data_IF_116657671026
#
_entry.id   IF_116657671026
#
_cell.length_a   1.000
_cell.length_b   1.000
_cell.length_c   1.000
_cell.angle_alpha   90.00
_cell.angle_beta   90.00
_cell.angle_gamma   90.00
#
_symmetry.space_group_name_H-M   'P 1'
#
loop_
_entity.id
_entity.type
_entity.pdbx_description
1 polymer ?
#
# COMPACT_ATOMS: atom_id res chain seq x y z
N UNK A 1 -7.86 2.72 -22.42
CA UNK A 1 -8.99 2.22 -21.86
C UNK A 1 -9.12 2.36 -20.34
N UNK A 2 -10.59 3.31 -19.88
CA UNK A 2 -10.04 3.34 -18.56
C UNK A 2 -11.13 2.49 -17.85
N UNK A 3 -10.70 1.90 -16.45
CA UNK A 3 -11.57 1.04 -15.90
C UNK A 3 -12.24 1.58 -14.65
N UNK A 4 -12.85 2.75 -14.57
CA UNK A 4 -13.21 3.35 -13.48
C UNK A 4 -14.87 2.87 -13.66
N UNK A 5 -15.92 2.57 -14.60
CA UNK A 5 -17.12 2.43 -14.48
C UNK A 5 -17.96 1.11 -13.93
N UNK A 6 -18.47 1.58 -12.55
CA UNK A 6 -19.09 1.11 -12.07
C UNK A 6 -20.87 0.47 -12.53
N UNK A 7 -20.61 0.64 -13.80
CA UNK A 7 -21.70 0.31 -14.52
C UNK A 7 -21.57 -1.23 -14.84
N UNK A 8 -22.95 -1.91 -14.87
CA UNK A 8 -23.28 -3.32 -14.91
C UNK A 8 -24.49 -4.12 -15.95
N UNK A 9 -24.09 -4.88 -16.83
CA UNK A 9 -25.19 -4.60 -18.03
C UNK A 9 -26.09 -5.68 -17.25
N UNK A 10 -27.15 -5.18 -18.29
CA UNK A 10 -28.39 -5.86 -17.57
C UNK A 10 -28.25 -7.82 -17.60
N UNK A 11 -28.01 -8.51 -18.38
CA UNK A 11 -27.45 -9.52 -18.89
C UNK A 11 -26.82 -10.22 -17.53
N UNK A 12 -25.82 -9.25 -17.39
CA UNK A 12 -24.86 -9.68 -16.01
C UNK A 12 -25.65 -9.73 -14.98
N UNK A 13 -26.19 -8.71 -14.25
CA UNK A 13 -27.11 -8.68 -13.37
C UNK A 13 -28.08 -9.83 -13.58
N UNK A 14 -29.11 -10.31 -14.48
CA UNK A 14 -29.95 -10.84 -14.41
C UNK A 14 -29.10 -12.53 -14.12
N UNK A 15 -28.11 -12.89 -14.71
CA UNK A 15 -27.56 -13.98 -14.67
C UNK A 15 -26.92 -14.12 -13.19
N UNK A 16 -26.40 -12.90 -12.27
CA UNK A 16 -26.03 -12.99 -11.22
C UNK A 16 -27.24 -13.46 -10.30
N UNK A 17 -28.47 -12.52 -10.46
CA UNK A 17 -29.41 -12.78 -9.66
C UNK A 17 -29.69 -14.46 -9.72
N UNK A 18 -30.03 -15.31 -10.45
CA UNK A 18 -29.98 -16.51 -10.71
C UNK A 18 -29.54 -17.10 -10.03
N UNK A 19 -27.83 -17.08 -9.82
CA UNK A 19 -27.05 -18.12 -9.13
C UNK A 19 -26.91 -17.07 -7.74
N UNK A 20 -27.26 -16.20 -7.62
CA UNK A 20 -27.52 -15.30 -6.03
C UNK A 20 -28.46 -16.82 -5.15
N UNK A 21 -29.96 -16.18 -5.73
CA UNK A 21 -30.89 -16.94 -5.48
C UNK A 21 -30.65 -18.44 -5.33
N UNK A 22 -29.97 -19.47 -6.03
CA UNK A 22 -30.21 -20.81 -6.33
C UNK A 22 -28.79 -20.75 -5.32
N UNK A 23 -27.67 -20.33 -4.86
CA UNK A 23 -27.02 -21.29 -4.38
C UNK A 23 -27.30 -20.36 -2.60
N UNK A 24 -27.42 -19.37 -2.38
CA UNK A 24 -27.23 -18.53 -1.54
C UNK A 24 -28.99 -17.98 -0.35
N UNK A 25 -30.15 -18.68 -1.85
CA UNK A 25 -31.48 -18.17 -1.51
C UNK A 25 -31.80 -16.75 -1.61
N UNK A 26 -33.25 -16.57 -1.97
CA UNK A 26 -33.88 -15.82 -2.44
C UNK A 26 -33.60 -14.35 -1.71
N UNK A 27 -33.44 -14.77 -0.31
CA UNK A 27 -33.33 -13.23 0.53
C UNK A 27 -32.11 -12.73 0.35
N UNK A 28 -31.04 -13.16 0.03
CA UNK A 28 -29.62 -12.50 -0.20
C UNK A 28 -29.53 -11.91 -1.89
N UNK A 29 -30.50 -12.32 -2.31
CA UNK A 29 -30.11 -10.89 -3.43
C UNK A 29 -31.31 -9.79 -3.30
N UNK A 30 -30.39 -8.25 -3.81
CA UNK A 30 -31.13 -7.04 -3.95
C UNK A 30 -30.75 -6.80 -5.38
N UNK A 31 -31.66 -6.03 -5.82
CA UNK A 31 -31.71 -5.33 -7.13
C UNK A 31 -31.33 -3.81 -6.94
N UNK A 32 -29.71 -3.82 -7.16
CA UNK A 32 -28.66 -3.08 -7.20
C UNK A 32 -28.49 -2.36 -8.36
N UNK A 33 -28.56 -0.83 -8.31
CA UNK A 33 -27.37 0.16 -9.52
C UNK A 33 -26.82 0.71 -9.10
N UNK A 34 -25.66 0.86 -9.39
CA UNK A 34 -24.72 1.74 -9.35
C UNK A 34 -24.74 2.78 -10.41
N UNK A 35 -24.68 3.97 -9.33
CA UNK A 35 -24.31 5.09 -10.48
C UNK A 35 -23.44 5.36 -11.39
N UNK A 36 -22.92 5.80 -12.57
CA UNK A 36 -21.58 5.97 -13.16
C UNK A 36 -20.82 7.10 -12.67
N UNK A 37 -19.75 7.16 -12.30
CA UNK A 37 -19.45 8.42 -12.34
C UNK A 37 -19.30 9.53 -13.07
N UNK A 38 -19.74 10.78 -13.61
CA UNK A 38 -19.69 11.60 -14.47
C UNK A 38 -18.69 11.75 -15.38
N UNK A 39 -17.35 11.71 -15.00
CA UNK A 39 -16.32 11.74 -15.51
C UNK A 39 -15.86 10.30 -16.31
N UNK A 40 -16.45 8.63 -15.70
CA UNK A 40 -16.13 7.57 -16.39
C UNK A 40 -16.75 7.52 -17.91
N UNK A 41 -16.34 7.01 -18.12
CA UNK A 41 -16.41 6.45 -19.74
C UNK A 41 -17.61 5.28 -20.04
N UNK A 42 -18.53 6.05 -20.30
CA UNK A 42 -20.33 5.86 -20.54
C UNK A 42 -20.28 4.26 -21.22
N UNK A 43 -19.49 4.25 -22.15
CA UNK A 43 -19.27 2.93 -23.11
C UNK A 43 -18.68 1.85 -21.97
N UNK A 44 -18.19 2.09 -20.70
CA UNK A 44 -17.49 0.37 -20.27
C UNK A 44 -18.52 -0.19 -18.88
N UNK A 45 -17.96 -1.58 -18.94
CA UNK A 45 -18.39 -1.73 -17.49
C UNK A 45 -17.54 -2.08 -16.54
N UNK A 46 -17.88 -2.19 -15.17
CA UNK A 46 -17.52 -2.34 -14.42
C UNK A 46 -16.33 -3.84 -14.49
N UNK A 47 -15.17 -4.00 -13.65
CA UNK A 47 -14.55 -5.27 -13.82
C UNK A 47 -15.26 -6.68 -13.35
N UNK A 48 -15.51 -7.21 -13.80
CA UNK A 48 -16.32 -8.74 -13.31
C UNK A 48 -15.90 -10.01 -14.61
N UNK A 49 -16.65 -11.07 -14.23
CA UNK A 49 -16.27 -12.24 -14.55
C UNK A 49 -17.31 -12.12 -15.61
N UNK A 50 -16.76 -13.00 -17.08
CA UNK A 50 -17.15 -12.82 -18.11
C UNK A 50 -18.48 -14.20 -17.68
N UNK A 51 -18.30 -15.45 -17.29
CA UNK A 51 -19.22 -16.18 -17.23
C UNK A 51 -19.35 -16.47 -15.52
N UNK A 52 -20.08 -16.85 -15.06
CA UNK A 52 -20.72 -16.50 -13.65
C UNK A 52 -20.90 -17.93 -13.30
N UNK A 53 -21.47 -18.95 -13.79
CA UNK A 53 -21.16 -20.53 -13.84
C UNK A 53 -19.55 -20.83 -13.64
N UNK A 54 -18.73 -20.27 -14.07
CA UNK A 54 -17.23 -20.17 -14.03
C UNK A 54 -17.15 -20.13 -12.97
N UNK A 55 -17.30 -20.90 -11.38
CA UNK A 55 -16.97 -20.81 -10.01
C UNK A 55 -15.14 -20.02 -9.66
N UNK A 56 -14.83 -20.15 -8.70
CA UNK A 56 -13.15 -19.74 -8.36
C UNK A 56 -12.80 -21.20 -8.17
N UNK A 57 -14.11 -22.11 -7.58
CA UNK A 57 -13.10 -23.62 -7.41
C UNK A 57 -13.53 -24.16 -8.33
N UNK A 58 -14.23 -23.98 -8.92
CA UNK A 58 -14.60 -24.73 -10.86
C UNK A 58 -12.65 -24.77 -11.67
N UNK A 59 -12.88 -23.95 -11.25
CA UNK A 59 -11.32 -23.28 -12.22
C UNK A 59 -10.30 -23.37 -11.93
N UNK A 60 -10.14 -23.28 -10.51
CA UNK A 60 -8.78 -23.64 -10.06
C UNK A 60 -7.64 -24.17 -10.32
N UNK A 61 -7.93 -25.25 -11.13
CA UNK A 61 -7.01 -25.88 -11.16
C UNK A 61 -6.13 -25.88 -12.89
N UNK A 62 -7.20 -25.01 -13.38
CA UNK A 62 -6.75 -24.28 -15.16
C UNK A 62 -6.02 -22.80 -14.86
N UNK A 63 -5.98 -22.26 -13.21
CA UNK A 63 -5.16 -20.85 -13.06
C UNK A 63 -4.30 -21.05 -12.53
N UNK A 64 -2.93 -20.10 -12.75
CA UNK A 64 -1.82 -19.90 -11.68
C UNK A 64 -2.06 -19.30 -10.25
N UNK A 65 -1.27 -20.20 -9.37
CA UNK A 65 -1.78 -19.16 -8.17
C UNK A 65 -2.29 -17.66 -8.01
N UNK A 66 -1.35 -16.89 -8.54
CA UNK A 66 -1.95 -15.53 -8.59
C UNK A 66 -3.02 -15.06 -9.52
N UNK A 67 -3.14 -16.06 -10.54
CA UNK A 67 -4.82 -15.72 -11.66
C UNK A 67 -5.78 -16.39 -10.55
N UNK A 68 -5.84 -17.28 -10.07
CA UNK A 68 -6.80 -17.84 -9.02
C UNK A 68 -7.41 -17.06 -7.98
N UNK A 69 -6.07 -16.08 -7.47
CA UNK A 69 -6.24 -14.95 -6.27
C UNK A 69 -7.00 -14.10 -6.81
N UNK A 70 -6.63 -13.28 -8.06
CA UNK A 70 -7.14 -12.50 -8.81
C UNK A 70 -8.64 -12.77 -8.98
N UNK A 71 -9.07 -13.78 -9.34
CA UNK A 71 -10.35 -14.22 -10.31
C UNK A 71 -11.57 -14.25 -9.30
N UNK A 72 -10.43 -15.00 -7.90
CA UNK A 72 -11.55 -15.18 -7.04
C UNK A 72 -12.05 -13.94 -5.94
N UNK A 73 -10.98 -12.93 -6.22
CA UNK A 73 -11.21 -11.38 -5.97
C UNK A 73 -12.08 -10.96 -6.44
N UNK A 74 -12.33 -10.84 -8.20
CA UNK A 74 -13.01 -10.13 -8.69
C UNK A 74 -14.47 -10.60 -8.95
N UNK A 75 -14.36 -12.22 -8.54
CA UNK A 75 -15.90 -12.98 -8.61
C UNK A 75 -16.77 -13.03 -7.39
N UNK A 76 -15.66 -12.65 -6.17
CA UNK A 76 -16.43 -12.51 -4.88
C UNK A 76 -17.13 -10.92 -4.51
N UNK A 77 -15.93 -9.74 -5.39
CA UNK A 77 -16.73 -8.53 -5.32
C UNK A 77 -17.55 -8.46 -5.65
N UNK A 78 -17.73 -8.98 -7.32
CA UNK A 78 -18.96 -8.96 -8.26
C UNK A 78 -20.21 -9.66 -8.20
N UNK A 79 -19.95 -10.79 -7.20
CA UNK A 79 -21.62 -11.72 -6.68
C UNK A 79 -21.68 -10.66 -5.55
N UNK A 80 -21.04 -10.54 -4.56
CA UNK A 80 -21.15 -9.36 -2.89
C UNK A 80 -21.73 -8.24 -3.64
N UNK A 81 -21.64 -7.18 -4.81
CA UNK A 81 -22.36 -6.30 -5.19
C UNK A 81 -23.66 -6.32 -5.50
N UNK A 82 -23.92 -7.15 -6.01
CA UNK A 82 -25.24 -7.78 -6.06
C UNK A 82 -26.40 -8.39 -5.28
N UNK A 83 -25.52 -8.57 -4.09
CA UNK A 83 -26.27 -9.13 -2.83
C UNK A 83 -27.19 -8.34 -1.88
N UNK A 84 -28.07 -8.76 -0.85
CA UNK A 84 -28.08 -7.79 -0.11
C UNK A 84 -27.35 -7.33 0.92
N UNK A 85 -27.48 -6.08 1.54
CA UNK A 85 -26.62 -5.43 2.61
C UNK A 85 -26.62 -6.66 4.33
N UNK A 86 -25.64 -6.11 4.57
CA UNK A 86 -25.56 -7.05 5.57
C UNK A 86 -26.38 -6.76 6.55
N UNK A 87 -26.77 -7.14 8.14
CA UNK A 87 -27.83 -6.37 8.94
C UNK A 87 -27.22 -6.63 10.05
N UNK A 88 -27.29 -5.54 10.90
CA UNK A 88 -26.58 -5.45 11.91
C UNK A 88 -27.41 -5.18 13.12
N UNK A 89 -27.26 -5.89 14.86
CA UNK A 89 -28.09 -5.33 15.89
C UNK A 89 -27.03 -4.68 16.52
N UNK A 90 -27.14 -3.19 16.81
CA UNK A 90 -26.07 -2.51 17.39
C UNK A 90 -27.01 -1.88 18.98
N UNK A 91 -25.61 -2.55 19.97
CA UNK A 91 -26.47 -2.08 21.36
C UNK A 91 -25.32 -1.08 21.98
N UNK A 92 -25.88 0.00 22.78
CA UNK A 92 -25.57 0.82 23.21
C UNK A 92 -25.78 0.77 24.98
N UNK A 93 -25.19 0.55 25.47
CA UNK A 93 -25.05 0.55 26.85
C UNK A 93 -24.21 1.75 27.44
N UNK A 94 -25.32 2.09 28.40
CA UNK A 94 -24.78 3.24 29.31
C UNK A 94 -24.92 2.48 30.77
N UNK A 95 -23.55 2.95 31.36
CA UNK A 95 -23.67 2.57 32.76
C UNK A 95 -23.16 3.79 34.02
N UNK A 96 -24.17 4.24 35.01
CA UNK A 96 -23.77 4.66 35.59
C UNK A 96 -23.23 4.16 37.17
N UNK A 97 -22.11 5.08 37.27
CA UNK A 97 -21.20 4.10 38.75
C UNK A 97 -21.11 5.71 39.56
N UNK A 98 -22.46 5.76 40.64
CA UNK A 98 -22.03 7.21 41.10
C UNK A 98 -22.27 8.37 40.24
N UNK A 99 -20.84 9.62 40.20
CA UNK A 99 -21.31 10.65 39.50
C UNK A 99 -20.57 10.16 37.69
N UNK A 100 -20.39 9.10 37.46
CA UNK A 100 -19.13 8.48 36.53
C UNK A 100 -20.23 7.92 35.63
N UNK A 101 -19.86 7.81 34.01
CA UNK A 101 -20.94 7.53 33.23
C UNK A 101 -19.88 6.82 32.52
N UNK A 102 -20.11 5.37 32.12
CA UNK A 102 -19.56 4.60 31.02
C UNK A 102 -20.13 4.15 29.67
N UNK A 103 -19.44 3.53 28.69
CA UNK A 103 -20.12 3.35 28.06
C UNK A 103 -19.85 2.13 27.13
N UNK A 104 -20.46 0.84 26.61
CA UNK A 104 -20.47 -0.41 25.98
C UNK A 104 -20.72 -0.03 24.29
N UNK A 105 -20.15 -0.50 23.83
CA UNK A 105 -20.73 -0.63 22.46
C UNK A 105 -20.96 -2.13 21.90
N UNK A 106 -21.64 -2.84 21.38
CA UNK A 106 -21.84 -4.01 21.04
C UNK A 106 -22.38 -4.17 19.33
N UNK A 107 -21.74 -4.99 19.21
CA UNK A 107 -22.83 -5.29 17.74
C UNK A 107 -22.97 -6.83 17.35
N UNK A 108 -23.97 -7.67 16.91
CA UNK A 108 -24.28 -8.70 16.48
C UNK A 108 -24.55 -8.41 14.65
N UNK A 109 -24.08 -9.82 13.99
CA UNK A 109 -24.57 -9.58 12.29
C UNK A 109 -26.03 -10.59 12.87
N UNK A 110 -27.01 -10.06 12.60
CA UNK A 110 -28.26 -10.80 12.54
C UNK A 110 -28.46 -11.11 11.02
N UNK A 111 -28.04 -10.85 10.21
CA UNK A 111 -28.00 -11.21 8.56
C UNK A 111 -26.51 -10.86 7.75
N UNK A 112 -26.31 -11.51 7.30
CA UNK A 112 -24.67 -11.73 6.85
C UNK A 112 -24.55 -10.52 5.73
N UNK A 113 -25.95 -11.24 4.76
CA UNK A 113 -25.79 -10.52 3.30
C UNK A 113 -24.22 -11.02 2.43
N UNK A 114 -23.91 -9.75 1.78
CA UNK A 114 -22.80 -9.98 1.31
C UNK A 114 -21.65 -9.99 1.77
N UNK A 115 -21.55 -10.20 3.35
CA UNK A 115 -20.37 -10.28 3.79
C UNK A 115 -19.92 -12.30 4.56
N UNK A 116 -20.89 -12.52 3.18
CA UNK A 116 -20.99 -14.11 3.28
C UNK A 116 -19.74 -14.58 2.39
N UNK A 117 -19.50 -13.87 1.02
CA UNK A 117 -18.81 -13.50 0.08
C UNK A 117 -17.29 -12.66 0.17
N UNK A 118 -17.39 -12.06 0.59
CA UNK A 118 -16.68 -10.37 0.62
C UNK A 118 -16.68 -9.43 1.90
N UNK A 119 -15.82 -9.46 2.26
CA UNK A 119 -15.17 -8.58 3.56
C UNK A 119 -13.96 -7.63 3.09
N UNK A 120 -14.47 -6.40 2.91
CA UNK A 120 -13.53 -5.30 3.04
C UNK A 120 -12.34 -5.32 3.96
N UNK A 121 -11.11 -5.56 3.70
CA UNK A 121 -10.06 -5.34 4.99
C UNK A 121 -9.73 -4.54 4.47
N UNK A 122 -9.98 -3.20 5.55
CA UNK A 122 -8.89 -1.87 5.73
C UNK A 122 -8.20 -2.07 5.82
N UNK A 123 -6.87 -0.65 5.74
CA UNK A 123 -5.34 -1.15 5.80
C UNK A 123 -5.21 -0.39 7.35
N UNK A 124 -6.18 0.36 8.01
CA UNK A 124 -6.49 0.94 9.01
C UNK A 124 -7.11 -0.07 9.79
N UNK A 125 -6.57 -1.48 10.45
CA UNK A 125 -7.24 -2.08 11.20
C UNK A 125 -6.82 -1.61 12.82
N UNK A 126 -7.69 -0.35 12.80
CA UNK A 126 -8.46 -0.09 14.49
C UNK A 126 -9.95 -0.82 14.00
N UNK A 127 -8.99 -1.81 14.17
CA UNK A 127 -11.08 -3.33 14.50
C UNK A 127 -11.25 -2.31 15.75
N UNK A 128 -12.38 -2.05 15.47
CA UNK A 128 -13.14 -1.52 16.80
C UNK A 128 -13.81 -3.24 16.97
N UNK A 129 -13.41 -4.36 17.73
CA UNK A 129 -13.54 -5.47 17.77
C UNK A 129 -14.91 -5.10 19.06
N UNK A 130 -16.08 -4.72 17.72
CA UNK A 130 -17.48 -4.40 18.92
C UNK A 130 -17.62 -5.34 19.90
N UNK A 131 -17.02 -5.65 20.92
CA UNK A 131 -17.13 -6.38 22.11
C UNK A 131 -18.87 -7.36 22.11
N UNK A 132 -19.07 -8.78 22.18
CA UNK A 132 -20.46 -9.34 22.32
C UNK A 132 -21.30 -9.30 23.75
N UNK A 133 -21.42 -7.96 23.93
CA UNK A 133 -22.53 -7.68 24.99
C UNK A 133 -23.57 -8.86 25.02
N UNK A 134 -23.50 -8.94 26.50
CA UNK A 134 -24.65 -9.82 26.72
C UNK A 134 -25.84 -9.50 26.51
N UNK A 135 -27.05 -10.30 26.60
CA UNK A 135 -28.22 -9.17 26.61
C UNK A 135 -28.31 -8.70 27.99
N UNK A 136 -28.69 -7.47 28.19
CA UNK A 136 -29.00 -6.68 29.33
C UNK A 136 -30.06 -6.12 28.93
N UNK A 137 -30.88 -5.52 30.46
CA UNK A 137 -32.49 -4.92 30.61
C UNK A 137 -31.92 -3.70 30.95
N UNK A 138 -33.33 -2.94 31.01
CA UNK A 138 -33.05 -1.60 31.79
C UNK A 138 -33.05 -1.31 33.06
N UNK A 139 -31.80 -0.59 33.38
CA UNK A 139 -31.93 -0.30 35.01
C UNK A 139 -31.25 -1.63 35.16
N UNK A 140 -30.70 -2.55 35.08
CA UNK A 140 -29.74 -4.15 35.70
C UNK A 140 -28.66 -3.43 36.07
N UNK A 141 -28.75 -3.97 37.74
CA UNK A 141 -27.58 -3.89 38.27
C UNK A 141 -26.27 -4.61 37.90
N UNK A 142 -24.81 -4.22 37.88
CA UNK A 142 -24.15 -4.65 37.40
C UNK A 142 -23.18 -4.82 38.88
N UNK A 143 -22.15 -6.22 38.69
CA UNK A 143 -21.37 -6.09 39.73
C UNK A 143 -20.23 -5.27 39.25
N UNK A 144 -19.58 -4.60 39.86
CA UNK A 144 -17.93 -4.06 39.39
C UNK A 144 -17.07 -4.86 39.78
N UNK A 145 -16.52 -5.84 38.86
CA UNK A 145 -15.26 -6.51 39.18
C UNK A 145 -13.95 -6.07 39.20
N UNK A 146 -13.52 -4.84 38.00
CA UNK A 146 -12.45 -4.33 38.38
C UNK A 146 -12.50 -3.12 37.22
N UNK A 147 -11.63 -2.09 37.37
CA UNK A 147 -11.49 -0.47 36.66
C UNK A 147 -10.26 -0.80 36.44
N UNK A 148 -9.63 -1.10 35.03
CA UNK A 148 -8.66 -0.56 34.74
C UNK A 148 -8.78 0.50 34.43
N UNK A 149 -7.29 1.65 34.44
CA UNK A 149 -7.29 2.62 33.56
C UNK A 149 -5.90 2.53 32.18
N UNK A 150 -5.79 2.45 31.15
CA UNK A 150 -5.52 2.78 30.54
C UNK A 150 -4.77 4.52 29.42
N UNK A 151 -3.32 4.56 29.50
CA UNK A 151 -3.17 5.57 29.14
C UNK A 151 -2.71 5.51 27.75
N UNK A 152 -3.57 6.46 26.67
CA UNK A 152 -3.26 6.27 24.99
C UNK A 152 -3.04 7.66 24.66
N UNK A 153 -2.24 8.04 23.53
CA UNK A 153 -1.75 9.10 23.34
C UNK A 153 -2.17 9.04 21.45
N UNK A 154 -2.85 10.21 20.87
CA UNK A 154 -2.97 10.49 19.63
C UNK A 154 -2.01 9.94 18.95
N UNK A 155 -2.02 9.44 17.86
CA UNK A 155 -1.31 8.64 16.89
C UNK A 155 -1.48 9.57 15.34
N UNK A 156 -0.26 10.41 15.27
CA UNK A 156 -0.44 10.56 13.14
C UNK A 156 -1.34 9.76 12.22
N UNK A 157 -1.33 10.26 11.87
CA UNK A 157 -2.20 9.34 9.96
C UNK A 157 -1.24 8.09 9.66
N UNK A 158 -1.58 7.32 9.38
CA UNK A 158 -0.74 5.92 8.82
C UNK A 158 -0.06 6.32 7.88
N UNK A 159 0.75 5.30 7.75
CA UNK A 159 1.91 5.87 6.08
C UNK A 159 0.57 5.52 4.62
N UNK A 160 0.91 5.88 3.71
CA UNK A 160 0.10 4.91 2.98
C UNK A 160 0.70 3.73 2.17
N UNK A 161 -0.03 2.64 2.24
CA UNK A 161 0.05 1.47 1.01
C UNK A 161 -0.17 1.82 -0.12
N UNK A 162 0.37 0.85 -0.81
CA UNK A 162 -0.45 1.00 -2.63
C UNK A 162 -1.49 1.40 -2.45
N UNK A 163 -2.69 0.44 -2.02
CA UNK A 163 -3.85 0.77 -2.22
C UNK A 163 -4.49 2.49 -1.40
N UNK A 164 -4.11 2.69 -0.51
CA UNK A 164 -4.60 3.87 -0.09
C UNK A 164 -3.99 5.30 -0.56
N UNK A 165 -2.64 5.00 -1.22
CA UNK A 165 -1.93 6.26 -1.76
C UNK A 165 -3.25 5.78 -3.47
N UNK A 166 -3.28 4.61 -4.24
CA UNK A 166 -3.95 5.28 -5.56
C UNK A 166 -5.68 5.64 -4.88
N UNK A 167 -6.23 5.11 -4.05
CA UNK A 167 -7.20 6.16 -3.11
C UNK A 167 -6.97 7.23 -3.58
N UNK A 168 -5.58 7.71 -2.59
CA UNK A 168 -5.54 9.50 -2.95
C UNK A 168 -5.21 10.12 -3.94
N UNK A 169 -4.56 9.38 -4.77
CA UNK A 169 -4.28 10.26 -6.46
C UNK A 169 -5.89 9.93 -6.96
N UNK A 170 -6.49 9.00 -6.63
CA UNK A 170 -8.33 9.31 -7.24
C UNK A 170 -8.96 9.87 -6.42
N UNK A 171 -9.10 10.66 -5.09
CA UNK A 171 -9.78 11.57 -4.73
C UNK A 171 -9.00 12.80 -5.13
N UNK A 172 -7.34 12.77 -5.52
CA UNK A 172 -7.59 14.01 -5.47
C UNK A 172 -7.08 14.46 -7.22
N UNK A 173 -7.59 13.26 -8.06
CA UNK A 173 -7.98 13.74 -9.26
C UNK A 173 -6.73 13.67 -10.32
N UNK A 174 -5.47 12.84 -9.40
CA UNK A 174 -4.39 12.83 -10.08
C UNK A 174 -4.19 11.56 -10.62
N UNK A 175 -3.83 11.64 -12.03
CA UNK A 175 -3.73 9.97 -12.75
C UNK A 175 -4.92 9.55 -13.20
N UNK A 176 -4.70 8.44 -13.72
CA UNK A 176 -6.06 7.23 -14.46
C UNK A 176 -6.00 6.37 -13.61
N UNK A 177 -6.57 4.97 -14.07
CA UNK A 177 -7.00 4.06 -13.36
C UNK A 177 -5.41 3.17 -14.55
N UNK A 178 -5.09 3.61 -15.40
CA UNK A 178 -4.16 3.19 -16.80
C UNK A 178 -2.77 3.60 -16.21
N UNK A 179 -2.66 4.25 -15.37
CA UNK A 179 -1.21 5.76 -14.60
C UNK A 179 -1.23 5.37 -12.83
N UNK A 180 -1.93 4.65 -12.41
CA UNK A 180 -1.43 4.52 -10.98
C UNK A 180 -0.53 3.59 -10.76
N UNK A 181 -0.63 2.15 -11.06
CA UNK A 181 0.11 0.86 -11.04
C UNK A 181 1.68 1.15 -11.57
N UNK A 182 1.64 1.82 -12.45
CA UNK A 182 3.59 2.56 -13.59
C UNK A 182 3.88 3.03 -12.48
N UNK A 183 2.99 4.54 -12.37
CA UNK A 183 3.54 5.37 -11.62
C UNK A 183 4.42 4.85 -9.67
N UNK A 184 3.74 4.37 -9.07
CA UNK A 184 3.95 3.56 -8.29
C UNK A 184 5.58 2.96 -8.34
N UNK A 185 5.03 1.82 -9.59
CA UNK A 185 6.48 0.73 -9.62
C UNK A 185 7.04 1.59 -10.20
N UNK A 186 7.41 3.00 -11.01
CA UNK A 186 8.40 4.07 -11.08
C UNK A 186 9.40 4.54 -9.98
N UNK A 187 8.39 4.99 -9.17
CA UNK A 187 8.76 5.32 -7.84
C UNK A 187 9.52 4.57 -6.79
N UNK A 188 9.10 3.36 -6.62
CA UNK A 188 9.76 2.03 -6.34
C UNK A 188 11.44 1.70 -6.86
N UNK A 189 11.20 1.84 -8.42
CA UNK A 189 12.20 1.25 -9.42
C UNK A 189 13.33 2.54 -9.11
N UNK A 190 13.09 3.49 -9.40
CA UNK A 190 13.87 4.65 -8.76
C UNK A 190 14.59 4.98 -7.83
N UNK A 191 14.09 4.46 -6.62
CA UNK A 191 14.25 4.31 -5.47
C UNK A 191 13.95 5.43 -4.85
N UNK A 192 13.07 6.42 -4.87
CA UNK A 192 12.62 7.32 -4.41
C UNK A 192 11.55 7.18 -2.93
N UNK A 193 11.14 6.00 -2.93
CA UNK A 193 10.27 5.05 -1.76
C UNK A 193 10.91 4.01 -2.09
N UNK A 194 10.87 3.52 -0.43
CA UNK A 194 10.91 1.84 -0.31
C UNK A 194 9.50 1.51 0.10
N UNK A 195 9.48 -0.10 0.28
CA UNK A 195 8.05 -0.74 0.79
C UNK A 195 8.62 -1.70 2.13
N UNK A 196 7.97 -1.26 2.95
CA UNK A 196 8.42 -1.49 4.36
C UNK A 196 7.06 -2.07 5.13
N UNK A 197 6.75 -3.64 5.74
CA UNK A 197 5.78 -4.02 5.96
C UNK A 197 4.67 -3.60 5.43
N UNK A 198 4.17 -3.45 3.93
CA UNK A 198 3.59 -2.53 2.94
C UNK A 198 3.10 -1.06 2.97
N UNK A 199 3.37 -0.75 4.18
CA UNK A 199 3.77 0.73 4.11
C UNK A 199 4.99 1.51 3.32
N UNK A 200 4.47 2.53 2.05
CA UNK A 200 5.26 3.62 1.63
C UNK A 200 5.97 4.02 2.47
N UNK A 201 7.20 4.11 2.11
CA UNK A 201 8.56 5.03 3.07
C UNK A 201 9.11 5.77 1.89
N UNK A 202 8.97 7.09 2.18
CA UNK A 202 10.25 7.95 1.42
C UNK A 202 11.71 7.43 1.50
N UNK A 203 12.92 7.00 0.63
CA UNK A 203 13.73 7.33 0.96
C UNK A 203 14.77 8.36 1.02
N UNK A 204 16.03 9.19 1.63
CA UNK A 204 16.63 10.24 1.80
C UNK A 204 16.60 10.59 0.22
N UNK A 205 17.32 10.03 -1.20
CA UNK A 205 17.65 9.97 -2.40
C UNK A 205 15.71 10.75 -2.75
N UNK A 206 14.62 9.75 -2.35
CA UNK A 206 13.23 10.54 -2.87
C UNK A 206 13.31 12.27 -2.25
N UNK A 207 13.58 12.54 -0.86
CA UNK A 207 12.87 13.51 -0.42
C UNK A 207 14.09 14.34 -1.05
N UNK A 208 15.62 14.54 -1.29
CA UNK A 208 16.56 15.06 -1.79
C UNK A 208 15.77 15.53 -3.10
N UNK A 209 15.44 14.74 -4.04
CA UNK A 209 14.86 15.10 -5.06
C UNK A 209 13.16 16.19 -5.13
N UNK A 210 12.18 15.43 -4.41
CA UNK A 210 11.40 16.11 -4.49
C UNK A 210 11.62 17.66 -3.74
N UNK A 211 12.63 17.92 -2.70
CA UNK A 211 12.87 19.48 -1.93
C UNK A 211 13.34 20.04 -3.99
N UNK A 212 14.35 19.32 -4.29
CA UNK A 212 14.70 20.14 -5.57
C UNK A 212 13.96 20.41 -6.49
N UNK A 213 12.72 19.70 -6.73
CA UNK A 213 11.49 19.66 -7.75
C UNK A 213 10.78 20.67 -7.53
N UNK A 214 10.64 20.84 -5.87
CA UNK A 214 9.40 22.27 -5.43
C UNK A 214 10.04 23.09 -5.41
N UNK A 215 11.29 23.27 -4.85
CA UNK A 215 12.13 24.79 -4.88
C UNK A 215 11.97 25.23 -6.20
N UNK A 216 12.53 24.41 -7.36
CA UNK A 216 12.76 25.05 -8.61
C UNK A 216 11.73 24.69 -9.92
N UNK A 217 10.88 24.30 -9.35
CA UNK A 217 9.37 23.72 -10.12
C UNK A 217 8.25 23.69 -9.35
N UNK A 218 8.19 24.59 -8.64
CA UNK A 218 6.85 24.61 -7.80
C UNK A 218 5.53 24.47 -8.66
N UNK A 219 5.28 25.23 -9.80
CA UNK A 219 4.34 25.55 -9.82
C UNK A 219 3.71 24.42 -11.07
N UNK A 220 4.53 23.50 -11.31
CA UNK A 220 4.40 22.28 -12.05
C UNK A 220 4.30 20.99 -10.97
N UNK A 221 5.16 21.20 -10.14
CA UNK A 221 5.28 20.12 -9.21
C UNK A 221 4.72 20.06 -7.81
N UNK A 222 3.01 19.92 -8.06
CA UNK A 222 1.86 20.30 -7.16
C UNK A 222 0.68 19.57 -7.45
N UNK A 223 -0.47 19.62 -6.94
CA UNK A 223 -1.25 17.96 -6.40
C UNK A 223 -2.50 18.79 -7.58
N UNK A 224 -2.28 20.34 -7.58
CA UNK A 224 -3.48 21.14 -8.60
C UNK A 224 -3.03 21.32 -9.93
N UNK A 225 -2.23 21.69 -10.31
CA UNK A 225 -1.83 21.70 -11.69
C UNK A 225 -1.36 20.33 -11.86
N UNK A 226 -1.36 18.94 -11.43
CA UNK A 226 -1.48 17.53 -12.16
C UNK A 226 -3.14 17.33 -12.31
N UNK A 227 -4.24 17.44 -11.44
CA UNK A 227 -5.43 17.42 -11.86
C UNK A 227 -6.00 18.37 -12.56
N UNK A 228 -5.45 19.26 -12.91
CA UNK A 228 -6.06 20.09 -13.92
C UNK A 228 -5.22 19.96 -15.26
N UNK A 229 -4.04 19.77 -15.65
CA UNK A 229 -3.97 18.99 -16.89
C UNK A 229 -4.41 17.86 -17.23
N UNK A 230 -4.66 16.66 -16.27
CA UNK A 230 -5.84 15.46 -16.33
C UNK A 230 -7.26 15.57 -16.98
N UNK A 231 -7.85 16.88 -16.30
CA UNK A 231 -8.79 17.64 -17.01
C UNK A 231 -8.77 17.96 -18.13
N UNK A 232 -7.87 19.03 -18.20
CA UNK A 232 -7.07 19.42 -20.29
C UNK A 232 -7.41 18.32 -20.65
N UNK A 233 -6.56 17.24 -20.70
CA UNK A 233 -6.45 15.84 -21.55
C UNK A 233 -8.21 15.31 -21.60
N UNK A 234 -8.99 15.46 -20.67
CA UNK A 234 -10.46 14.80 -20.98
C UNK A 234 -11.01 16.11 -21.51
N UNK A 235 -10.95 17.43 -21.72
CA UNK A 235 -11.59 17.77 -22.41
C UNK A 235 -11.30 18.11 -23.94
N UNK A 236 -9.79 17.45 -24.23
CA UNK A 236 -9.41 17.52 -25.32
C UNK A 236 -9.84 15.91 -25.90
N UNK A 237 -9.89 14.67 -25.18
CA UNK A 237 -10.76 13.42 -25.74
C UNK A 237 -12.17 13.39 -25.67
N UNK A 238 -12.38 14.51 -25.04
CA UNK A 238 -14.27 15.05 -25.44
C UNK A 238 -14.35 16.43 -26.78
N UNK A 239 -12.81 16.56 -27.60
CA UNK A 239 -12.62 17.64 -28.56
C UNK A 239 -13.39 19.21 -28.56
N UNK A 240 -13.52 19.63 -27.20
CA UNK A 240 -14.16 20.84 -26.32
C UNK A 240 -12.74 21.63 -26.46
N UNK A 241 -11.47 21.06 -26.49
CA UNK A 241 -10.19 21.93 -26.31
C UNK A 241 -9.11 21.21 -27.43
N UNK A 242 -8.20 22.33 -28.17
CA UNK A 242 -7.41 21.93 -28.91
C UNK A 242 -5.91 21.41 -28.02
N UNK A 243 -5.20 20.24 -28.67
CA UNK A 243 -4.08 19.59 -27.91
C UNK A 243 -3.15 20.74 -28.13
N UNK A 244 -2.99 21.31 -29.54
CA UNK A 244 -1.85 22.51 -29.43
C UNK A 244 -1.92 23.45 -28.34
N UNK A 245 -3.25 24.09 -28.38
CA UNK A 245 -3.06 25.11 -27.38
C UNK A 245 -2.46 24.74 -25.75
N UNK A 246 -3.10 23.32 -25.52
CA UNK A 246 -3.06 23.46 -23.96
C UNK A 246 -1.12 22.84 -23.73
N UNK A 247 -0.37 22.24 -25.03
CA UNK A 247 0.98 21.92 -24.74
C UNK A 247 1.74 23.57 -24.99
N UNK A 248 0.84 24.25 -26.03
CA UNK A 248 1.53 25.90 -26.01
C UNK A 248 1.42 26.60 -24.85
N UNK A 249 -0.03 26.41 -24.07
CA UNK A 249 0.12 27.43 -22.60
C UNK A 249 1.10 26.57 -21.93
N UNK A 250 1.25 25.45 -21.33
CA UNK A 250 2.28 24.36 -20.53
C UNK A 250 3.64 25.21 -21.23
N UNK A 251 3.67 24.89 -22.13
CA UNK A 251 5.47 24.36 -22.92
C UNK A 251 6.22 25.69 -22.43
N UNK A 252 5.66 26.81 -23.09
CA UNK A 252 6.54 28.28 -22.65
C UNK A 252 6.64 28.83 -21.42
N UNK A 253 5.95 28.57 -20.58
CA UNK A 253 6.37 28.86 -19.54
C UNK A 253 7.49 28.24 -18.93
N UNK A 254 6.90 26.63 -19.37
CA UNK A 254 7.91 25.69 -18.55
C UNK A 254 9.69 25.41 -18.99
N UNK A 255 9.60 25.99 -19.97
CA UNK A 255 10.93 25.85 -20.82
C UNK A 255 11.83 27.14 -19.90
N UNK A 256 10.89 28.37 -19.82
CA UNK A 256 11.80 29.66 -19.17
C UNK A 256 12.44 29.10 -18.09
N UNK A 257 11.64 28.37 -17.14
CA UNK A 257 12.03 27.72 -15.72
C UNK A 257 13.15 26.63 -15.91
N UNK A 258 13.00 25.97 -16.96
CA UNK A 258 14.07 24.84 -17.31
C UNK A 258 15.27 25.76 -17.59
N UNK A 259 14.92 26.96 -18.25
CA UNK A 259 16.74 27.30 -18.69
C UNK A 259 17.09 28.13 -17.59
N UNK A 260 16.40 28.74 -17.17
CA UNK A 260 16.77 29.21 -15.58
C UNK A 260 17.44 28.18 -14.63
N UNK A 261 16.73 27.21 -14.56
CA UNK A 261 17.45 26.15 -13.37
C UNK A 261 18.82 25.75 -14.22
N UNK A 262 18.66 25.43 -15.23
CA UNK A 262 19.83 25.01 -15.51
C UNK A 262 20.85 25.65 -15.78
N UNK A 263 21.02 27.02 -15.45
CA UNK A 263 22.29 28.08 -15.20
C UNK A 263 22.33 28.16 -13.70
N UNK A 264 21.35 28.32 -13.32
CA UNK A 264 21.12 28.85 -11.84
C UNK A 264 21.49 28.16 -10.41
N UNK A 265 21.09 26.04 -11.07
CA UNK A 265 21.20 25.03 -10.34
C UNK A 265 23.04 24.28 -9.82
N UNK A 266 23.46 24.55 -8.49
CA UNK A 266 24.32 24.26 -8.65
C UNK A 266 24.52 22.36 -8.09
N UNK A 267 25.93 22.06 -8.75
CA UNK A 267 25.17 20.81 -8.46
C UNK A 267 24.83 19.98 -6.53
N UNK A 268 23.83 19.77 -6.52
CA UNK A 268 23.74 18.86 -5.35
C UNK A 268 24.35 17.66 -5.28
N UNK A 269 25.53 18.05 -3.89
CA UNK A 269 26.18 16.80 -3.56
C UNK A 269 25.17 16.12 -2.67
N UNK A 270 24.96 14.84 -3.09
CA UNK A 270 24.38 13.90 -2.01
C UNK A 270 25.45 13.68 -0.66
N UNK A 271 24.99 14.24 0.65
CA UNK A 271 25.60 13.09 1.52
C UNK A 271 25.31 11.96 1.82
N UNK A 272 26.55 11.32 1.52
CA UNK A 272 26.70 9.65 1.84
C UNK A 272 26.20 9.59 3.30
N UNK A 273 26.08 8.20 3.78
CA UNK A 273 26.25 7.54 4.92
C UNK A 273 27.94 7.20 5.19
N UNK A 274 28.52 7.57 6.17
CA UNK A 274 29.92 7.11 6.43
C UNK A 274 29.83 5.81 6.93
N UNK A 275 30.61 4.96 6.35
CA UNK A 275 30.19 3.72 7.06
C UNK A 275 31.56 3.68 8.18
N UNK A 276 31.93 2.44 8.99
CA UNK A 276 32.51 2.44 9.92
C UNK A 276 33.68 1.29 9.20
N UNK A 277 33.81 1.13 7.88
CA UNK A 277 34.74 0.10 6.92
C UNK A 277 35.68 1.26 6.34
N UNK A 278 36.79 0.99 6.61
CA UNK A 278 37.84 1.27 5.73
C UNK A 278 38.30 1.57 4.49
N UNK A 279 38.62 2.37 3.91
CA UNK A 279 39.09 1.79 2.53
C UNK A 279 40.29 1.20 2.21
N UNK A 280 40.79 -0.19 1.35
CA UNK A 280 41.98 -1.12 2.30
C UNK A 280 42.99 0.06 1.06
N UNK A 281 42.45 0.80 -0.26
CA UNK A 281 43.45 1.58 -0.61
C UNK A 281 44.07 2.84 -0.34
N UNK A 282 43.27 3.49 0.43
CA UNK A 282 43.92 5.01 1.14
C UNK A 282 43.08 5.61 2.38
N UNK A 283 43.36 4.29 3.10
CA UNK A 283 42.57 4.49 4.63
C UNK A 283 41.07 5.36 4.86
N UNK A 284 40.85 6.48 3.69
CA UNK A 284 39.82 6.80 4.03
C UNK A 284 38.15 5.94 4.47
N UNK A 285 37.47 6.81 5.19
CA UNK A 285 35.59 5.67 5.79
C UNK A 285 35.37 5.38 4.51
N UNK A 286 34.94 4.45 4.16
CA UNK A 286 33.99 4.56 2.98
C UNK A 286 32.69 4.74 3.47
N UNK A 287 31.96 5.56 2.34
CA UNK A 287 30.28 5.75 1.82
C UNK A 287 29.55 4.61 1.54
N UNK A 288 28.42 4.87 1.92
CA UNK A 288 27.47 3.37 1.01
C UNK A 288 26.32 4.78 0.25
N UNK A 289 26.55 4.10 -0.84
CA UNK A 289 26.43 4.29 -2.09
C UNK A 289 25.17 3.34 -3.10
N UNK A 290 24.28 4.16 -3.26
CA UNK A 290 23.34 3.07 -4.32
C UNK A 290 23.46 2.96 -5.84
N UNK A 291 23.64 1.69 -6.20
CA UNK A 291 23.88 1.40 -7.63
C UNK A 291 22.71 0.48 -8.11
N UNK A 292 23.23 -0.08 -9.27
CA UNK A 292 22.39 -1.13 -10.23
C UNK A 292 21.85 -2.39 -9.28
N UNK A 293 22.91 -2.55 -8.36
CA UNK A 293 22.64 -4.08 -7.85
C UNK A 293 22.24 -3.71 -6.49
N UNK A 294 22.10 -2.55 -5.74
CA UNK A 294 21.87 -1.93 -4.42
C UNK A 294 22.88 -1.53 -3.91
N UNK A 295 22.89 -1.18 -2.68
CA UNK A 295 23.89 -0.67 -2.01
C UNK A 295 25.44 -1.11 -1.50
N UNK A 296 26.32 -0.20 -1.70
CA UNK A 296 27.40 -0.90 -1.74
C UNK A 296 28.40 0.08 -1.56
N UNK A 297 29.45 -0.40 -0.61
CA UNK A 297 30.68 0.88 -0.17
C UNK A 297 31.80 1.14 -1.23
N UNK A 298 32.16 2.79 -1.33
CA UNK A 298 32.42 3.22 -1.79
C UNK A 298 33.57 4.05 -1.91
N UNK A 299 35.10 4.01 -2.03
CA UNK A 299 35.72 5.42 -1.78
C UNK A 299 35.61 6.59 -1.95
N UNK A 300 35.25 7.28 -1.04
CA UNK A 300 34.99 8.81 -1.48
C UNK A 300 35.97 9.68 -1.55
N UNK A 301 36.78 8.94 -1.89
CA UNK A 301 38.25 9.67 -2.74
C UNK A 301 38.02 9.45 -4.31
N UNK A 302 37.12 8.91 -4.74
CA UNK A 302 36.49 9.36 -6.24
C UNK A 302 37.07 10.40 -6.75
N UNK A 303 37.46 10.58 -8.19
CA UNK A 303 38.06 9.42 -8.98
C UNK A 303 39.36 8.88 -9.05
N UNK A 304 40.41 9.41 -7.90
CA UNK A 304 41.76 9.02 -7.43
C UNK A 304 41.68 8.23 -6.84
N UNK A 305 40.83 7.42 -6.00
CA UNK A 305 40.33 6.22 -5.44
C UNK A 305 39.03 5.33 -5.68
N UNK A 306 39.07 4.35 -6.82
CA UNK A 306 37.79 4.02 -7.43
C UNK A 306 37.53 2.56 -6.41
N UNK A 307 37.97 2.50 -5.16
CA UNK A 307 37.91 1.17 -4.50
C UNK A 307 36.18 1.34 -4.37
N UNK A 308 35.50 -0.32 -4.43
CA UNK A 308 34.17 -0.15 -4.05
C UNK A 308 34.30 -1.50 -3.13
N UNK A 309 33.36 -2.05 -2.47
CA UNK A 309 33.10 -3.12 -1.78
C UNK A 309 31.85 -3.17 -1.76
N UNK A 310 30.82 -4.84 -1.74
CA UNK A 310 30.34 -5.35 -1.18
C UNK A 310 29.18 -4.78 -0.25
N UNK A 311 28.16 -3.80 -0.15
CA UNK A 311 27.47 -3.37 1.47
C UNK A 311 27.13 -4.90 2.07
N UNK A 312 27.01 -5.23 2.98
CA UNK A 312 26.56 -6.15 4.22
C UNK A 312 25.76 -6.05 5.06
N UNK A 313 24.63 -5.64 4.71
CA UNK A 313 23.47 -5.51 5.69
C UNK A 313 23.65 -6.95 7.09
N UNK A 314 23.66 -6.30 8.29
CA UNK A 314 23.69 -7.21 8.91
C UNK A 314 22.47 -6.87 10.28
N UNK A 315 22.27 -7.81 11.46
CA UNK A 315 21.01 -7.34 12.05
C UNK A 315 22.03 -7.79 13.63
N UNK A 316 21.24 -6.61 14.25
CA UNK A 316 21.89 -6.86 15.93
C UNK A 316 21.56 -8.06 16.51
N UNK A 317 21.14 -8.89 16.10
CA UNK A 317 20.83 -9.93 16.78
C UNK A 317 22.14 -11.20 16.29
N UNK A 318 22.57 -11.88 17.67
CA UNK A 318 23.93 -12.15 17.11
C UNK A 318 23.45 -14.00 17.09
N UNK A 319 24.69 -14.31 16.49
CA UNK A 319 24.36 -15.70 15.64
C UNK A 319 24.42 -16.67 16.86
N UNK A 320 23.43 -17.35 16.31
CA UNK A 320 22.87 -18.33 17.79
C UNK A 320 23.59 -19.85 18.03
N UNK A 321 24.37 -19.81 16.95
CA UNK A 321 26.14 -20.43 16.99
C UNK A 321 26.69 -20.71 17.54
N UNK A 322 26.86 -19.45 17.37
CA UNK A 322 28.81 -18.90 17.56
C UNK A 322 28.54 -17.44 18.18
N UNK A 323 27.64 -16.99 18.28
CA UNK A 323 28.18 -15.17 18.60
C UNK A 323 27.85 -14.21 17.75
N UNK A 324 28.42 -14.52 16.61
CA UNK A 324 29.35 -13.76 15.55
C UNK A 324 27.85 -12.72 15.03
N UNK A 325 27.93 -11.91 14.08
CA UNK A 325 27.36 -10.97 13.20
C UNK A 325 26.19 -12.27 11.81
N UNK A 326 25.18 -11.71 12.42
CA UNK A 326 24.51 -11.75 10.94
C UNK A 326 23.97 -11.57 10.25
N UNK A 327 24.93 -11.67 8.65
CA UNK A 327 24.40 -10.80 7.88
C UNK A 327 22.73 -11.25 7.04
N UNK A 328 22.35 -10.53 6.12
CA UNK A 328 21.25 -10.62 5.01
C UNK A 328 21.78 -10.61 3.88
N UNK A 329 21.57 -11.71 3.55
CA UNK A 329 22.17 -11.89 2.18
C UNK A 329 20.91 -12.57 1.31
N UNK A 330 20.76 -12.25 -0.09
CA UNK A 330 19.74 -12.53 -1.04
C UNK A 330 19.57 -13.36 -2.06
N UNK A 331 18.84 -14.10 -2.27
CA UNK A 331 19.25 -15.05 -3.43
C UNK A 331 18.57 -14.75 -4.66
N UNK A 332 19.07 -15.25 -5.48
CA UNK A 332 18.77 -15.12 -7.07
C UNK A 332 17.42 -14.58 -7.58
N UNK A 333 16.74 -15.36 -6.91
CA UNK A 333 15.25 -14.89 -6.23
C UNK A 333 14.69 -13.87 -5.98
N UNK A 334 15.45 -12.85 -5.46
CA UNK A 334 15.21 -12.07 -4.42
C UNK A 334 15.36 -11.93 -3.12
N UNK A 335 14.94 -13.29 -2.32
CA UNK A 335 14.52 -13.64 -1.16
C UNK A 335 15.75 -13.94 -0.19
N UNK A 336 15.55 -13.05 0.91
CA UNK A 336 16.39 -12.46 1.98
C UNK A 336 16.16 -14.24 3.04
N UNK A 337 17.83 -14.55 3.35
CA UNK A 337 17.90 -15.29 3.81
C UNK A 337 19.23 -15.16 4.99
N UNK A 338 19.28 -15.46 6.24
CA UNK A 338 20.03 -15.03 7.11
C UNK A 338 21.38 -15.89 7.31
N UNK A 339 22.95 -15.43 7.23
CA UNK A 339 23.95 -16.17 7.60
C UNK A 339 24.73 -15.42 8.55
N UNK A 340 25.80 -16.39 9.28
CA UNK A 340 26.52 -15.82 9.94
C UNK A 340 27.83 -15.69 9.46
N UNK A 341 28.06 -14.37 9.95
CA UNK A 341 29.45 -13.99 9.02
C UNK A 341 31.07 -15.03 8.68
N UNK A 342 30.62 -15.63 10.40
CA UNK A 342 31.87 -16.93 10.13
C UNK A 342 31.31 -18.66 9.23
N UNK A 343 30.67 -18.24 8.36
CA UNK A 343 30.30 -19.05 7.39
C UNK A 343 30.49 -19.06 6.61
N UNK A 344 31.33 -20.49 5.58
CA UNK A 344 31.84 -21.51 5.97
C UNK A 344 32.96 -21.75 6.97
N UNK A 345 34.17 -20.34 6.35
CA UNK A 345 35.58 -20.55 7.24
C UNK A 345 35.96 -20.33 8.11
N UNK A 346 35.16 -19.92 9.25
CA UNK A 346 35.37 -19.78 10.46
C UNK A 346 34.76 -20.95 11.58
N UNK A 347 34.49 -22.22 10.56
CA UNK A 347 33.34 -23.15 11.98
C UNK A 347 32.30 -22.99 12.44
N UNK A 348 31.45 -21.79 11.80
CA UNK A 348 30.04 -21.58 12.13
C UNK A 348 29.42 -22.19 10.84
N UNK A 349 28.30 -22.93 10.59
CA UNK A 349 27.52 -22.96 9.04
C UNK A 349 26.12 -23.01 9.82
N UNK A 350 25.62 -21.82 10.45
CA UNK A 350 24.44 -21.18 10.64
C UNK A 350 23.81 -20.59 9.44
N UNK A 351 22.81 -20.97 8.80
CA UNK A 351 22.13 -20.36 7.75
C UNK A 351 20.37 -20.55 8.13
N UNK A 352 19.51 -19.59 7.83
CA UNK A 352 18.25 -19.90 7.98
C UNK A 352 16.99 -18.67 7.09
N UNK A 353 16.39 -19.16 7.18
CA UNK A 353 15.31 -18.41 6.28
C UNK A 353 14.23 -17.40 7.39
N UNK A 354 15.02 -17.72 9.02
CA UNK A 354 14.13 -16.55 9.55
C UNK A 354 14.83 -15.83 10.04
N UNK A 355 14.71 -14.69 10.70
CA UNK A 355 15.80 -13.89 11.57
C UNK A 355 16.00 -14.77 12.61
N UNK A 356 16.76 -14.52 13.14
CA UNK A 356 17.40 -15.23 14.51
C UNK A 356 16.40 -14.21 15.89
N UNK A 357 15.74 -14.46 16.58
CA UNK A 357 14.94 -14.58 18.25
C UNK A 357 15.72 -14.37 18.99
N UNK A 358 15.94 -13.38 19.78
CA UNK A 358 16.90 -13.31 21.39
C UNK A 358 16.23 -14.35 21.99
N UNK A 359 16.50 -15.14 22.32
CA UNK A 359 15.89 -16.31 23.19
C UNK A 359 16.01 -15.43 24.93
N UNK A 360 14.70 -15.57 25.19
CA UNK A 360 14.34 -15.06 26.47
C UNK A 360 14.89 -16.01 27.48
N UNK A 361 16.02 -15.07 28.29
CA UNK A 361 16.63 -16.15 28.94
C UNK A 361 15.32 -15.68 30.47
N UNK A 362 14.17 -16.98 30.80
CA UNK A 362 14.00 -17.33 31.72
C UNK A 362 14.58 -17.07 33.03
N UNK A 363 14.37 -16.11 33.55
CA UNK A 363 14.94 -15.55 35.40
C UNK A 363 14.36 -16.23 36.03
#
# INVERSE_FOLDING_TARGET
MRTDSTRISEEARAAAKVHIENTYGEEYYENRYYKTNKDAQDAHEAIRPTYIDLTPDKIKESLTNDQYKLYKLIYNRFIASQMSAAIFDTMLVKINANEYNFRANGQTIRFKGFMTLYVETEDNEQKEEFAKIPPLTENQELQKEKIETKQSFTEPPPRYTEASLVKALEEKGIGRPSTYSPTITTILARRYIEKIQKQIHPTELGRIVNKLLIENFGDVINVEFTAQMEEEFDKIAEGKEKWKKVIADFYGPFEKVVEKVDKELEHVKLEYEVSDVPCDKCGRMMVIKYGKYGKFLACPGYPECQNAKPYIETIDEPCPKCGGKVQIRKTKKRRNYYICENNPNNGCDYISWTKPVKEKKEK
#
